data_IF_147412540077
#
_entry.id   IF_147412540077
#
_cell.length_a   1.000
_cell.length_b   1.000
_cell.length_c   1.000
_cell.angle_alpha   90.00
_cell.angle_beta   90.00
_cell.angle_gamma   90.00
#
_symmetry.space_group_name_H-M   'P 1'
#
loop_
_entity.id
_entity.type
_entity.pdbx_description
1 polymer ?
#
# COMPACT_ATOMS: atom_id res chain seq x y z
N UNK A 1 21.92 -9.54 -4.82
CA UNK A 1 21.40 -10.76 -5.34
C UNK A 1 22.19 -12.10 -4.60
N UNK A 2 21.88 -13.67 -5.80
CA UNK A 2 22.22 -14.58 -4.96
C UNK A 2 20.54 -15.20 -4.33
N UNK A 3 21.33 -15.60 -3.11
CA UNK A 3 20.34 -16.74 -2.09
C UNK A 3 19.02 -15.13 -1.60
N UNK A 4 17.42 -16.01 -1.58
CA UNK A 4 16.66 -14.64 -1.08
C UNK A 4 16.95 -13.77 0.19
N UNK A 5 17.94 -14.28 0.75
CA UNK A 5 18.01 -13.82 2.15
C UNK A 5 19.04 -12.31 2.01
N UNK A 6 20.13 -12.67 0.87
CA UNK A 6 21.16 -11.65 0.49
C UNK A 6 20.18 -10.77 -0.46
N UNK A 7 18.98 -11.10 -0.85
CA UNK A 7 18.12 -10.12 -1.98
C UNK A 7 17.09 -8.88 -1.13
N UNK A 8 16.58 -9.86 0.13
CA UNK A 8 16.10 -8.96 1.18
C UNK A 8 16.91 -7.92 2.34
N UNK A 9 18.36 -8.68 2.54
CA UNK A 9 19.01 -7.93 3.06
C UNK A 9 19.36 -6.17 3.15
N UNK A 10 19.38 -5.72 1.94
CA UNK A 10 19.34 -4.63 2.33
C UNK A 10 18.11 -3.48 3.00
N UNK A 11 17.21 -4.23 2.20
CA UNK A 11 15.62 -3.60 2.65
C UNK A 11 15.79 -4.58 4.40
N UNK A 12 15.56 -5.09 4.75
CA UNK A 12 16.11 -5.67 6.05
C UNK A 12 17.03 -4.68 6.98
N UNK A 13 18.30 -4.61 6.67
CA UNK A 13 19.46 -3.28 6.75
C UNK A 13 18.64 -1.95 6.99
N UNK A 14 18.05 -1.74 6.09
CA UNK A 14 17.21 0.08 6.38
C UNK A 14 16.23 0.12 7.07
N UNK A 15 15.39 -0.97 7.06
CA UNK A 15 14.25 -0.69 8.46
C UNK A 15 14.68 -0.84 9.22
N UNK A 16 15.43 -1.95 9.86
CA UNK A 16 16.35 -1.88 11.15
C UNK A 16 17.19 -0.79 11.57
N UNK A 17 17.79 0.04 10.92
CA UNK A 17 18.45 1.21 10.90
C UNK A 17 17.27 2.58 11.24
N UNK A 18 16.64 2.55 10.28
CA UNK A 18 15.27 3.44 10.78
C UNK A 18 14.70 2.98 11.97
N UNK A 19 14.24 1.92 12.24
CA UNK A 19 13.38 1.88 13.31
C UNK A 19 14.39 1.91 14.94
N UNK A 20 15.69 1.40 14.36
CA UNK A 20 16.48 1.63 15.34
C UNK A 20 16.85 3.01 15.96
N UNK A 21 16.63 4.14 14.99
CA UNK A 21 16.36 5.78 15.13
C UNK A 21 15.61 6.18 15.53
N UNK A 22 14.27 5.93 14.89
CA UNK A 22 12.66 6.25 15.16
C UNK A 22 11.74 5.68 16.40
N UNK A 23 11.96 4.57 16.39
CA UNK A 23 11.39 3.67 17.23
C UNK A 23 10.32 2.64 16.20
N UNK A 24 10.14 1.27 16.15
CA UNK A 24 9.74 0.76 15.23
C UNK A 24 8.25 0.61 15.47
N UNK A 25 7.83 0.96 15.95
CA UNK A 25 6.17 1.35 16.40
C UNK A 25 5.54 2.80 15.26
N UNK A 26 6.70 3.85 14.85
CA UNK A 26 7.01 4.62 13.41
C UNK A 26 7.10 4.23 12.35
N UNK A 27 7.57 3.09 12.35
CA UNK A 27 7.73 2.91 10.86
C UNK A 27 7.46 1.74 10.08
N UNK A 28 6.46 2.01 8.94
CA UNK A 28 6.04 1.36 8.11
C UNK A 28 6.75 1.11 7.07
N UNK A 29 6.65 -0.62 6.11
CA UNK A 29 7.20 -0.80 5.01
C UNK A 29 5.93 -0.98 4.08
N UNK A 30 6.17 -0.20 2.77
CA UNK A 30 5.42 -1.00 1.71
C UNK A 30 6.24 -2.06 0.71
N UNK A 31 5.44 -2.68 0.24
CA UNK A 31 6.15 -3.90 -0.78
C UNK A 31 5.20 -3.55 -2.19
N UNK A 32 6.04 -4.14 -2.96
CA UNK A 32 4.98 -4.10 -4.28
C UNK A 32 5.18 -5.48 -5.00
N UNK A 33 5.05 -6.70 -4.62
CA UNK A 33 5.61 -8.18 -5.01
C UNK A 33 4.83 -8.43 -6.33
N UNK A 34 5.87 -8.78 -7.67
CA UNK A 34 5.23 -8.96 -8.50
C UNK A 34 4.62 -7.86 -8.93
N UNK A 35 4.85 -6.63 -9.20
CA UNK A 35 4.84 -5.66 -9.98
C UNK A 35 6.05 -5.14 -10.63
N UNK A 36 6.15 -5.51 -11.93
CA UNK A 36 7.23 -5.23 -13.48
C UNK A 36 7.29 -4.00 -13.39
N UNK A 37 7.74 -3.06 -12.73
CA UNK A 37 8.01 -1.74 -12.82
C UNK A 37 9.14 -0.98 -12.91
N UNK A 38 10.16 -0.40 -14.32
CA UNK A 38 10.62 0.21 -13.91
C UNK A 38 12.32 -0.58 -13.92
N UNK A 39 12.03 -1.40 -15.01
CA UNK A 39 13.31 -2.87 -15.19
C UNK A 39 13.03 -3.29 -13.58
N UNK A 40 12.74 -3.62 -12.88
CA UNK A 40 12.37 -4.54 -11.96
C UNK A 40 11.13 -5.08 -12.41
N UNK A 41 11.80 -6.82 -12.55
CA UNK A 41 11.21 -7.93 -13.12
C UNK A 41 11.35 -8.96 -11.98
N UNK A 42 10.35 -9.41 -11.72
CA UNK A 42 9.55 -10.39 -10.68
C UNK A 42 9.15 -11.41 -11.08
N UNK A 43 9.39 -12.47 -12.76
CA UNK A 43 8.59 -13.02 -13.06
C UNK A 43 9.11 -14.64 -12.92
N UNK A 44 9.85 -14.97 -12.02
CA UNK A 44 9.95 -16.40 -10.80
C UNK A 44 9.21 -16.02 -9.79
N UNK A 45 8.07 -16.72 -9.84
CA UNK A 45 6.81 -16.90 -8.90
C UNK A 45 7.29 -17.64 -7.17
N UNK A 46 8.23 -18.68 -7.26
CA UNK A 46 8.61 -19.03 -6.29
C UNK A 46 9.78 -18.34 -5.90
N UNK A 47 10.60 -18.04 -6.79
CA UNK A 47 11.81 -17.14 -6.07
C UNK A 47 11.28 -15.89 -5.41
N UNK A 48 10.05 -15.41 -6.00
CA UNK A 48 9.75 -13.93 -5.45
C UNK A 48 9.41 -14.58 -4.13
N UNK A 49 8.70 -15.43 -3.83
CA UNK A 49 7.80 -15.40 -2.73
C UNK A 49 9.15 -16.01 -1.44
N UNK A 50 9.81 -17.12 -2.26
CA UNK A 50 11.08 -17.38 -1.15
C UNK A 50 11.96 -16.03 -0.44
N UNK A 51 11.90 -14.78 -1.44
CA UNK A 51 12.48 -13.49 -1.42
C UNK A 51 11.95 -12.47 -0.15
N UNK A 52 10.55 -12.36 -0.59
CA UNK A 52 9.73 -11.71 0.42
C UNK A 52 9.20 -12.18 1.87
N UNK A 53 9.39 -14.02 1.50
CA UNK A 53 9.48 -14.42 3.14
C UNK A 53 11.06 -14.48 3.90
N UNK A 54 11.83 -14.72 3.20
CA UNK A 54 13.16 -14.41 3.70
C UNK A 54 13.18 -12.06 4.14
N UNK A 55 12.56 -11.78 3.95
CA UNK A 55 12.39 -10.31 4.12
C UNK A 55 11.56 -10.15 5.51
N UNK A 56 10.60 -11.36 5.03
CA UNK A 56 9.48 -10.74 6.75
C UNK A 56 10.09 -11.23 7.42
N UNK A 57 10.60 -12.59 7.73
CA UNK A 57 11.83 -13.18 8.57
C UNK A 57 12.92 -12.55 9.44
N UNK A 58 12.93 -11.50 8.02
CA UNK A 58 14.45 -10.71 8.79
C UNK A 58 13.64 -9.39 9.60
N UNK A 59 12.35 -9.06 9.06
CA UNK A 59 11.76 -8.22 9.94
C UNK A 59 11.08 -8.66 11.54
N UNK A 60 10.31 -10.00 11.45
CA UNK A 60 9.77 -10.43 12.73
C UNK A 60 10.74 -10.42 13.72
N UNK A 61 9.16 -9.55 14.87
CA UNK A 61 9.85 -9.31 16.15
C UNK A 61 10.09 -7.89 16.25
N UNK A 62 10.27 -7.16 15.44
CA UNK A 62 10.40 -5.79 15.10
C UNK A 62 9.06 -4.55 15.88
N UNK A 63 8.22 -5.42 15.58
CA UNK A 63 6.85 -4.39 16.25
C UNK A 63 6.82 -3.11 15.17
N UNK A 64 6.90 -3.35 14.22
CA UNK A 64 6.66 -2.71 13.13
C UNK A 64 5.42 -1.78 12.67
N UNK A 65 4.85 -0.52 12.49
CA UNK A 65 4.00 -0.33 12.61
C UNK A 65 2.67 -0.89 11.86
N UNK A 66 2.96 -0.84 10.49
CA UNK A 66 2.09 -1.31 9.53
C UNK A 66 3.00 -2.26 8.69
N UNK A 67 2.69 -3.12 7.46
CA UNK A 67 3.19 -3.39 5.96
C UNK A 67 2.40 -3.21 5.54
N UNK A 68 2.69 -2.60 4.28
CA UNK A 68 1.55 -1.90 3.04
C UNK A 68 1.69 -2.96 2.11
N UNK A 69 0.89 -3.69 1.32
CA UNK A 69 1.07 -4.78 0.59
C UNK A 69 0.21 -4.00 -0.70
N UNK A 70 0.88 -3.93 -2.14
CA UNK A 70 0.25 -3.55 -3.33
C UNK A 70 0.46 -4.63 -4.37
N UNK A 71 -0.84 -5.97 -4.46
CA UNK A 71 -1.13 -6.74 -5.25
C UNK A 71 -1.79 -6.88 -6.37
N UNK A 72 -1.70 -7.51 -7.43
CA UNK A 72 -2.43 -7.12 -8.39
C UNK A 72 -3.71 -8.27 -8.31
N UNK A 73 -3.37 -9.35 -7.75
CA UNK A 73 -4.26 -10.52 -7.20
C UNK A 73 -4.07 -10.49 -5.48
N UNK A 74 -5.56 -9.96 -5.29
CA UNK A 74 -5.53 -9.08 -4.31
C UNK A 74 -5.90 -10.51 -3.13
N UNK A 75 -6.69 -11.26 -3.71
CA UNK A 75 -7.46 -12.43 -3.08
C UNK A 75 -6.41 -13.40 -3.14
N UNK A 76 -5.16 -13.64 -3.89
CA UNK A 76 -4.58 -14.81 -4.14
C UNK A 76 -3.76 -15.25 -3.07
N UNK A 77 -3.40 -16.67 -3.18
CA UNK A 77 -2.68 -17.27 -1.77
C UNK A 77 -1.23 -16.29 -1.41
N UNK A 78 -0.80 -15.84 -2.15
CA UNK A 78 0.68 -14.96 -2.11
C UNK A 78 0.47 -14.13 -1.05
N UNK A 79 -1.07 -12.96 -1.19
CA UNK A 79 -1.02 -12.00 -0.58
C UNK A 79 -1.49 -12.50 0.78
N UNK A 80 -2.33 -13.91 1.01
CA UNK A 80 -2.36 -14.18 1.95
C UNK A 80 -1.58 -15.00 3.08
N UNK A 81 -0.53 -15.50 2.39
CA UNK A 81 1.03 -16.09 2.88
C UNK A 81 1.87 -14.79 3.40
N UNK A 82 1.57 -13.84 2.65
CA UNK A 82 2.21 -12.25 3.39
C UNK A 82 1.87 -11.32 4.36
N UNK A 83 -0.15 -11.85 4.53
CA UNK A 83 -0.41 -11.33 5.80
C UNK A 83 -0.41 -12.35 7.11
N UNK A 84 -0.15 -13.87 6.77
CA UNK A 84 0.33 -14.92 7.53
C UNK A 84 1.49 -14.60 8.88
N UNK A 85 2.79 -13.96 7.89
CA UNK A 85 3.68 -13.92 8.18
C UNK A 85 4.02 -12.46 8.55
N UNK A 86 3.44 -11.73 9.02
CA UNK A 86 3.99 -10.09 9.07
C UNK A 86 2.94 -10.16 10.76
N UNK A 87 3.92 -10.23 11.66
CA UNK A 87 2.95 -10.02 13.12
C UNK A 87 2.61 -8.60 13.56
N UNK A 88 1.61 -7.79 12.62
CA UNK A 88 1.39 -6.45 12.69
C UNK A 88 0.20 -6.16 11.74
N UNK A 89 -0.35 -4.52 11.52
CA UNK A 89 -1.32 -4.58 11.17
C UNK A 89 -0.74 -4.27 9.93
N UNK A 90 -1.68 -5.07 9.10
CA UNK A 90 -1.44 -4.94 7.32
C UNK A 90 -2.42 -4.22 6.33
N UNK A 91 -1.91 -3.38 5.58
CA UNK A 91 -2.83 -2.62 4.62
C UNK A 91 -2.64 -3.48 3.18
N UNK A 92 -3.50 -3.16 2.49
CA UNK A 92 -4.12 -4.06 0.96
C UNK A 92 -4.19 -2.83 0.15
N UNK A 93 -3.90 -3.03 -0.92
CA UNK A 93 -4.72 -2.18 -2.59
C UNK A 93 -4.34 -3.30 -3.88
N UNK A 94 -4.99 -3.21 -4.66
CA UNK A 94 -4.84 -3.69 -6.13
C UNK A 94 -3.37 -3.43 -7.06
N UNK A 95 -3.02 -2.25 -6.96
CA UNK A 95 -2.13 -1.70 -8.02
C UNK A 95 -2.10 -0.37 -8.21
N UNK A 96 -1.01 -0.36 -9.44
CA UNK A 96 -0.94 1.14 -10.13
C UNK A 96 -1.45 1.56 -11.01
N UNK A 97 -1.61 0.65 -11.90
CA UNK A 97 -2.88 1.18 -12.87
C UNK A 97 -4.46 1.26 -12.90
N UNK A 98 -4.94 0.93 -11.78
CA UNK A 98 -6.13 0.81 -11.17
C UNK A 98 -6.02 1.99 -10.10
N UNK A 99 -7.55 2.44 -10.09
CA UNK A 99 -7.88 2.90 -8.70
C UNK A 99 -8.40 1.96 -8.04
N UNK A 100 -8.25 2.29 -6.17
CA UNK A 100 -8.74 1.65 -5.44
C UNK A 100 -10.32 2.39 -5.37
N UNK A 101 -11.19 1.62 -5.50
CA UNK A 101 -12.84 2.04 -5.57
C UNK A 101 -13.52 1.35 -4.44
N UNK A 102 -14.24 1.82 -3.98
CA UNK A 102 -15.17 1.75 -2.51
C UNK A 102 -15.29 0.02 -2.73
N UNK A 103 -15.88 -0.58 -3.86
CA UNK A 103 -16.52 -1.89 -3.67
C UNK A 103 -14.63 -2.76 -3.65
N UNK A 104 -13.60 -1.86 -4.10
CA UNK A 104 -12.36 -2.79 -3.91
C UNK A 104 -12.55 -3.07 -2.25
N UNK A 105 -12.51 -1.82 -1.38
CA UNK A 105 -11.89 -1.60 -0.03
C UNK A 105 -12.84 -2.51 0.68
N UNK A 106 -14.77 -2.09 0.44
CA UNK A 106 -15.23 -2.72 1.22
C UNK A 106 -15.11 -4.53 1.04
N UNK A 107 -14.44 -5.24 -0.19
CA UNK A 107 -14.51 -6.49 -0.74
C UNK A 107 -13.16 -6.79 0.58
N UNK A 108 -12.38 -6.23 0.57
CA UNK A 108 -10.67 -6.55 1.29
C UNK A 108 -11.38 -6.64 2.89
N UNK A 109 -12.46 -5.65 2.98
CA UNK A 109 -12.20 -5.74 4.58
C UNK A 109 -13.65 -6.78 4.86
N UNK A 110 -14.81 -7.33 4.30
CA UNK A 110 -15.45 -7.98 4.64
C UNK A 110 -15.19 -9.45 4.03
N UNK A 111 -14.09 -9.62 3.38
CA UNK A 111 -13.46 -10.74 3.37
C UNK A 111 -11.95 -11.29 4.24
N UNK A 112 -11.91 -10.46 5.07
CA UNK A 112 -10.72 -10.38 6.06
C UNK A 112 -9.15 -10.59 5.47
N UNK A 113 -8.95 -9.59 4.12
CA UNK A 113 -7.78 -9.93 3.29
C UNK A 113 -6.87 -8.55 3.99
N UNK A 114 -7.05 -7.71 4.79
CA UNK A 114 -6.43 -6.64 5.88
C UNK A 114 -7.01 -5.69 6.60
N UNK A 115 -6.44 -5.52 7.44
CA UNK A 115 -6.49 -4.71 8.58
C UNK A 115 -7.35 -3.14 8.36
N UNK A 116 -7.02 -2.68 7.28
CA UNK A 116 -7.33 -1.79 5.89
C UNK A 116 -6.96 -1.53 4.50
N UNK A 117 -7.40 -0.59 3.88
CA UNK A 117 -6.51 -0.32 2.71
C UNK A 117 -6.52 1.05 2.53
N UNK A 118 -5.13 0.94 1.46
CA UNK A 118 -4.31 1.94 0.83
C UNK A 118 -5.52 2.19 -0.48
N UNK A 119 -6.05 3.77 0.38
CA UNK A 119 -6.62 4.61 -1.12
C UNK A 119 -5.33 5.97 -1.49
N UNK A 120 -5.35 5.64 -2.66
CA UNK A 120 -4.44 7.07 -3.32
C UNK A 120 -4.82 7.88 -4.23
N UNK A 121 -5.35 7.58 -5.14
CA UNK A 121 -5.44 8.57 -6.34
C UNK A 121 -6.84 9.08 -6.13
N UNK A 122 -8.22 8.12 -5.77
CA UNK A 122 -9.07 8.60 -5.33
C UNK A 122 -9.64 9.78 -4.01
N UNK A 123 -8.31 9.28 -3.06
CA UNK A 123 -8.11 10.17 -1.90
C UNK A 123 -7.43 11.64 -2.35
N UNK A 124 -6.50 11.65 -3.25
CA UNK A 124 -6.07 12.85 -3.81
C UNK A 124 -7.02 13.90 -4.49
N UNK A 125 -8.12 13.27 -5.15
CA UNK A 125 -9.13 13.76 -5.92
C UNK A 125 -9.78 14.26 -4.92
N UNK A 126 -10.24 13.58 -3.67
CA UNK A 126 -11.31 13.87 -2.69
C UNK A 126 -11.32 14.23 -1.60
N UNK A 127 -10.63 15.17 -1.61
CA UNK A 127 -10.07 15.55 0.07
C UNK A 127 -11.08 15.39 0.86
N UNK A 128 -12.53 14.75 1.10
CA UNK A 128 -13.78 14.41 1.92
C UNK A 128 -13.84 12.86 1.58
N UNK A 129 -13.32 11.72 0.67
CA UNK A 129 -13.27 10.56 -0.20
C UNK A 129 -14.18 9.99 1.41
N UNK A 130 -14.07 9.55 2.20
CA UNK A 130 -14.79 8.84 3.28
C UNK A 130 -15.97 9.06 3.49
N UNK A 131 -15.83 10.28 3.79
CA UNK A 131 -17.93 11.47 3.72
C UNK A 131 -18.22 11.13 2.11
N UNK A 132 -17.66 10.75 1.00
CA UNK A 132 -18.46 10.57 0.10
C UNK A 132 -18.77 8.96 -0.08
N UNK A 133 -18.05 8.53 0.29
CA UNK A 133 -18.19 6.82 0.26
C UNK A 133 -19.40 6.52 1.00
N UNK A 134 -19.00 7.39 2.18
CA UNK A 134 -20.48 6.74 3.43
C UNK A 134 -21.84 7.00 2.95
N UNK A 135 -22.04 8.45 2.21
CA UNK A 135 -22.61 8.64 1.63
C UNK A 135 -23.34 9.06 0.46
N UNK A 136 -22.96 7.63 -0.01
CA UNK A 136 -22.85 7.60 -1.91
C UNK A 136 -23.26 9.31 -2.71
N UNK A 137 -21.74 10.05 -2.56
CA UNK A 137 -21.87 11.08 -3.05
C UNK A 137 -21.07 10.81 -4.47
N UNK A 138 -21.36 11.71 -5.61
CA UNK A 138 -20.57 11.58 -6.65
C UNK A 138 -19.07 12.06 -6.08
N UNK A 139 -18.07 11.36 -6.99
CA UNK A 139 -16.47 11.66 -6.44
C UNK A 139 -16.28 12.58 -7.67
N UNK A 140 -14.96 13.30 -7.38
CA UNK A 140 -13.97 14.27 -8.27
C UNK A 140 -13.38 13.27 -9.11
N UNK A 141 -13.02 13.09 -10.36
CA UNK A 141 -12.45 12.91 -11.41
C UNK A 141 -10.94 13.28 -11.08
N UNK A 142 -10.23 12.01 -11.09
CA UNK A 142 -8.46 12.59 -10.37
C UNK A 142 -8.03 13.42 -11.67
N UNK A 143 -7.02 13.78 -11.87
CA UNK A 143 -6.30 14.63 -12.87
C UNK A 143 -5.23 13.66 -13.54
N UNK A 144 -4.62 12.65 -13.89
CA UNK A 144 -3.50 12.06 -14.08
C UNK A 144 -2.53 12.97 -14.48
N UNK A 145 -2.33 13.83 -15.30
CA UNK A 145 -1.46 14.88 -15.85
C UNK A 145 -1.04 15.60 -14.31
N UNK A 146 -1.70 16.10 -13.36
CA UNK A 146 -1.33 16.66 -12.45
C UNK A 146 -0.52 15.85 -11.35
N UNK A 147 -0.27 14.17 -11.31
CA UNK A 147 -0.28 13.71 -10.21
C UNK A 147 1.20 14.12 -9.57
N UNK A 148 2.27 14.39 -10.82
CA UNK A 148 3.67 14.40 -10.51
C UNK A 148 4.26 15.76 -10.67
N UNK A 149 3.56 16.50 -11.13
CA UNK A 149 3.59 17.94 -11.49
C UNK A 149 3.97 18.59 -9.87
N UNK A 150 4.82 20.07 -9.95
CA UNK A 150 5.23 20.03 -8.60
C UNK A 150 4.07 21.74 -8.73
N UNK A 151 3.62 21.98 -7.94
CA UNK A 151 2.49 23.40 -7.49
C UNK A 151 1.04 22.96 -6.90
N UNK A 152 -0.24 23.61 -6.79
CA UNK A 152 -1.17 23.25 -6.54
C UNK A 152 -1.97 22.43 -6.80
N UNK A 153 -2.11 22.66 -7.85
CA UNK A 153 -3.05 22.41 -8.96
C UNK A 153 -3.20 20.96 -9.27
N UNK A 154 -4.24 20.03 -9.24
CA UNK A 154 -4.29 18.87 -8.32
C UNK A 154 -3.68 18.00 -7.44
N UNK A 155 -3.77 19.27 -6.69
CA UNK A 155 -3.11 18.67 -4.94
C UNK A 155 -4.12 19.10 -3.90
N UNK A 156 -4.54 20.28 -4.23
CA UNK A 156 -4.74 20.85 -2.92
C UNK A 156 -6.30 22.16 -3.57
N UNK A 157 -6.47 21.84 -4.77
CA UNK A 157 -7.64 22.32 -5.32
C UNK A 157 -8.71 21.59 -5.57
N UNK A 158 -8.94 20.48 -5.46
CA UNK A 158 -9.90 19.68 -5.44
C UNK A 158 -11.25 20.11 -4.54
N UNK A 159 -12.68 20.49 -4.82
CA UNK A 159 -13.48 21.10 -4.36
C UNK A 159 -13.85 19.66 -3.14
N UNK A 160 -14.80 20.00 -2.08
CA UNK A 160 -15.58 19.39 -1.17
C UNK A 160 -17.15 18.85 -1.85
N UNK A 161 -17.63 17.84 -1.80
CA UNK A 161 -18.91 17.67 -2.11
C UNK A 161 -19.78 18.06 -2.21
N UNK A 162 -19.96 19.00 -0.89
CA UNK A 162 -20.75 20.22 -0.05
C UNK A 162 -20.10 21.54 0.03
N UNK A 163 -20.48 22.39 -0.49
CA UNK A 163 -19.96 23.52 0.21
C UNK A 163 -19.98 24.28 1.25
N UNK A 164 -20.08 23.08 2.38
CA UNK A 164 -19.84 23.44 3.76
C UNK A 164 -18.77 23.39 3.65
N UNK A 165 -18.49 24.39 3.89
CA UNK A 165 -16.88 24.79 4.73
C UNK A 165 -16.81 24.84 5.86
N UNK A 166 -16.47 23.42 6.45
CA UNK A 166 -16.01 23.68 7.47
C UNK A 166 -14.90 24.92 8.30
N UNK A 167 -15.48 25.62 8.62
CA UNK A 167 -14.29 26.62 9.23
C UNK A 167 -14.00 25.97 10.22
#
# INVERSE_FOLDING_TARGET
GGSPENRARFVVEVVRAVAEEIGADRVGLRISPEHNVQGALEDDHEDVRATYAALLAGLRGLGLAYLSVLHRDIDGPFVRELREQFDGVFYLNSGFSEYTELAEAEHIMAADLADGVMVGRELLANPDLVERWRDGLALNTPDPETFYLGGPKGYVDYPFADSRVRV
#
